data_IF_874169991824
#
_entry.id   IF_874169991824
#
_cell.length_a   1.000
_cell.length_b   1.000
_cell.length_c   1.000
_cell.angle_alpha   90.00
_cell.angle_beta   90.00
_cell.angle_gamma   90.00
#
_symmetry.space_group_name_H-M   'P 1'
#
loop_
_entity.id
_entity.type
_entity.pdbx_description
1 polymer ?
#
# COMPACT_ATOMS: atom_id res chain seq x y z
N UNK A 1 -10.83 -16.51 61.87
CA UNK A 1 -9.38 -16.27 62.70
C UNK A 1 -8.21 -16.33 61.93
N UNK A 2 -7.04 -15.62 61.70
CA UNK A 2 -6.81 -14.68 62.29
C UNK A 2 -5.93 -13.97 61.15
N UNK A 3 -6.02 -12.77 60.70
CA UNK A 3 -4.48 -11.94 59.96
C UNK A 3 -3.17 -12.28 60.17
N UNK A 4 -2.67 -11.97 59.10
CA UNK A 4 -1.45 -11.08 59.00
C UNK A 4 -0.28 -11.53 57.17
N UNK A 5 0.10 -10.85 56.65
CA UNK A 5 0.40 -9.25 56.60
C UNK A 5 1.37 -8.89 55.73
N UNK A 6 1.22 -8.27 54.92
CA UNK A 6 2.64 -7.75 53.87
C UNK A 6 3.34 -6.91 54.30
N UNK A 7 4.50 -6.85 54.23
CA UNK A 7 5.95 -5.68 53.67
C UNK A 7 6.87 -6.33 53.46
N UNK A 8 8.11 -5.58 53.02
CA UNK A 8 9.61 -5.82 53.07
C UNK A 8 10.77 -5.88 51.64
N UNK A 9 10.80 -4.81 51.40
CA UNK A 9 11.93 -4.31 49.96
C UNK A 9 13.50 -4.15 50.62
N UNK A 10 13.96 -4.77 50.27
CA UNK A 10 15.51 -4.56 50.98
C UNK A 10 16.24 -5.57 50.59
N UNK A 11 17.64 -5.81 50.00
CA UNK A 11 18.75 -4.88 49.09
C UNK A 11 19.72 -5.88 48.59
N UNK A 12 20.54 -5.42 47.56
CA UNK A 12 21.43 -6.06 46.77
C UNK A 12 22.85 -6.02 47.35
N UNK A 13 23.79 -7.18 47.45
CA UNK A 13 25.19 -7.51 47.73
C UNK A 13 25.11 -8.41 47.23
N UNK A 14 25.81 -9.23 46.13
CA UNK A 14 26.07 -10.69 45.89
C UNK A 14 27.80 -9.84 45.55
N UNK A 15 28.88 -9.97 46.17
CA UNK A 15 30.00 -10.03 45.74
C UNK A 15 30.60 -10.79 45.44
N UNK A 16 30.90 -11.06 43.70
CA UNK A 16 31.63 -12.40 43.26
C UNK A 16 32.90 -11.31 42.82
N UNK A 17 33.93 -12.15 43.96
CA UNK A 17 35.41 -11.90 43.69
C UNK A 17 36.06 -12.42 42.35
N UNK A 18 36.96 -11.70 41.88
CA UNK A 18 37.11 -12.00 40.36
C UNK A 18 38.20 -13.52 40.50
N UNK A 19 37.85 -14.01 39.49
CA UNK A 19 39.12 -14.70 38.87
C UNK A 19 39.46 -14.78 37.35
N UNK A 20 40.15 -14.95 36.59
CA UNK A 20 40.44 -14.18 35.66
C UNK A 20 40.29 -15.43 33.85
N UNK A 21 39.93 -15.40 33.09
CA UNK A 21 39.02 -16.38 32.07
C UNK A 21 39.72 -17.16 31.42
N UNK A 22 38.66 -18.35 30.75
CA UNK A 22 38.96 -19.38 29.62
C UNK A 22 38.39 -17.76 29.07
N UNK A 23 39.20 -17.69 27.70
CA UNK A 23 39.04 -17.36 26.17
C UNK A 23 38.12 -18.42 25.52
N UNK A 24 37.15 -18.75 25.42
CA UNK A 24 35.84 -19.40 24.57
C UNK A 24 35.67 -17.66 23.38
N UNK A 25 36.65 -17.40 22.37
CA UNK A 25 35.50 -17.06 21.48
C UNK A 25 33.80 -17.40 21.19
N UNK A 26 33.17 -16.65 21.95
CA UNK A 26 31.87 -16.90 21.13
C UNK A 26 31.93 -16.15 20.02
N UNK A 27 31.66 -16.54 18.71
CA UNK A 27 31.69 -15.56 17.52
C UNK A 27 30.51 -14.93 17.85
N UNK A 28 30.27 -13.73 17.91
CA UNK A 28 29.11 -12.64 18.30
C UNK A 28 28.36 -12.70 18.24
N UNK A 29 27.22 -12.79 19.35
CA UNK A 29 25.90 -12.49 18.79
C UNK A 29 25.58 -11.50 17.96
N UNK A 30 24.99 -11.59 16.60
CA UNK A 30 24.30 -10.80 16.05
C UNK A 30 23.39 -11.23 16.29
N UNK A 31 22.56 -9.63 16.97
CA UNK A 31 20.98 -9.59 17.26
C UNK A 31 20.07 -10.48 16.30
N UNK A 32 18.48 -10.50 16.65
CA UNK A 32 18.15 -11.16 16.12
C UNK A 32 17.39 -10.08 14.94
N UNK A 33 17.14 -9.24 15.22
CA UNK A 33 16.85 -7.98 14.03
C UNK A 33 18.71 -7.81 12.91
N UNK A 34 19.86 -8.16 13.31
CA UNK A 34 20.68 -8.09 12.61
C UNK A 34 21.01 -9.36 11.60
N UNK A 35 20.48 -10.42 12.26
CA UNK A 35 19.87 -11.49 11.46
C UNK A 35 19.14 -11.19 10.28
N UNK A 36 17.90 -10.26 10.44
CA UNK A 36 16.75 -10.27 9.86
C UNK A 36 16.74 -9.03 9.17
N UNK A 37 17.60 -8.39 9.28
CA UNK A 37 18.16 -7.01 8.65
C UNK A 37 19.15 -7.36 7.40
N UNK A 38 20.04 -8.81 7.53
CA UNK A 38 20.90 -9.26 6.64
C UNK A 38 20.14 -10.07 5.66
N UNK A 39 18.59 -10.83 6.36
CA UNK A 39 18.47 -11.73 5.55
C UNK A 39 17.72 -11.02 4.56
N UNK A 40 16.80 -9.96 4.84
CA UNK A 40 16.21 -9.41 3.98
C UNK A 40 17.10 -8.53 3.08
N UNK A 41 18.39 -8.04 3.20
CA UNK A 41 19.31 -7.76 2.36
C UNK A 41 20.02 -8.54 1.68
N UNK A 42 20.09 -9.80 1.68
CA UNK A 42 20.70 -11.02 1.05
C UNK A 42 19.95 -11.13 0.63
N UNK A 43 18.51 -11.75 0.85
CA UNK A 43 17.28 -11.80 0.10
C UNK A 43 16.76 -11.28 -1.14
N UNK A 44 16.52 -10.00 -0.66
CA UNK A 44 15.43 -8.94 -2.01
C UNK A 44 16.91 -8.02 -2.05
N UNK A 45 17.86 -7.51 -1.90
CA UNK A 45 19.22 -6.90 -2.64
C UNK A 45 18.57 -5.14 -2.80
N UNK A 46 17.72 -4.80 -2.41
CA UNK A 46 18.02 -3.38 -2.65
C UNK A 46 17.71 -2.74 -0.93
N UNK A 47 18.12 -0.89 -1.14
CA UNK A 47 17.56 -0.16 -0.91
C UNK A 47 15.82 -0.08 -0.09
N UNK A 48 15.79 0.59 1.33
CA UNK A 48 14.29 0.69 1.59
C UNK A 48 12.84 1.15 0.65
N UNK A 49 13.49 1.79 -0.29
CA UNK A 49 12.33 2.45 -1.49
C UNK A 49 13.11 2.10 -2.56
N UNK A 50 13.35 0.92 -2.69
CA UNK A 50 12.97 0.11 -4.12
C UNK A 50 12.19 -1.26 -3.88
N UNK A 51 11.24 -1.27 -3.08
CA UNK A 51 10.03 -2.27 -2.94
C UNK A 51 9.38 -2.10 -4.38
N UNK A 52 9.64 -2.25 -5.62
CA UNK A 52 8.71 -2.49 -6.79
C UNK A 52 7.75 -3.15 -6.45
N UNK A 53 6.61 -2.66 -5.73
CA UNK A 53 5.71 -4.15 -5.36
C UNK A 53 5.00 -5.01 -6.43
N UNK A 54 4.91 -6.18 -7.40
CA UNK A 54 5.17 -6.78 -8.48
C UNK A 54 3.48 -6.59 -8.47
N UNK A 55 3.06 -6.23 -9.77
CA UNK A 55 1.80 -5.82 -9.71
C UNK A 55 0.81 -6.79 -9.47
N UNK A 56 1.20 -8.19 -9.48
CA UNK A 56 0.43 -9.32 -8.79
C UNK A 56 0.02 -9.11 -7.54
N UNK A 57 0.96 -9.14 -6.50
CA UNK A 57 0.57 -8.40 -4.81
C UNK A 57 0.04 -7.16 -4.57
N UNK A 58 0.34 -5.94 -5.48
CA UNK A 58 -0.53 -4.81 -5.61
C UNK A 58 -1.78 -5.48 -5.48
N UNK A 59 -2.41 -6.01 -6.44
CA UNK A 59 -3.48 -6.16 -7.23
C UNK A 59 -3.93 -7.31 -5.72
N UNK A 60 -3.56 -7.86 -5.28
CA UNK A 60 -3.53 -8.56 -4.57
C UNK A 60 -4.08 -8.35 -2.78
N UNK A 61 -3.39 -7.65 -2.74
CA UNK A 61 -3.22 -6.44 -1.29
C UNK A 61 -4.90 -5.49 -1.61
N UNK A 62 -4.82 -4.71 -2.71
CA UNK A 62 -5.79 -3.86 -2.57
C UNK A 62 -7.27 -4.74 -3.34
N UNK A 63 -7.22 -5.92 -3.47
CA UNK A 63 -8.62 -7.09 -3.65
C UNK A 63 -8.41 -7.38 -1.61
N UNK A 64 -7.55 -7.66 -0.71
CA UNK A 64 -7.65 -7.38 0.82
C UNK A 64 -8.44 -6.15 0.94
N UNK A 65 -7.79 -5.11 0.65
CA UNK A 65 -8.31 -4.51 1.82
C UNK A 65 -9.95 -3.91 1.53
N UNK A 66 -10.23 -3.90 -0.11
CA UNK A 66 -11.42 -3.92 -0.12
C UNK A 66 -12.34 -4.20 0.34
N UNK A 67 -12.00 -6.11 0.57
CA UNK A 67 -12.65 -7.12 1.30
C UNK A 67 -12.92 -6.88 2.77
N UNK A 68 -12.10 -5.57 2.91
CA UNK A 68 -12.18 -5.51 4.76
C UNK A 68 -13.49 -3.92 4.37
N UNK A 69 -13.57 -3.43 3.08
CA UNK A 69 -13.83 -1.84 2.82
C UNK A 69 -13.31 -0.86 2.85
N UNK A 70 -11.61 -0.90 3.19
CA UNK A 70 -10.66 0.19 2.46
C UNK A 70 -10.84 0.61 1.27
N UNK A 71 -11.82 0.97 0.72
CA UNK A 71 -12.12 1.19 -0.46
C UNK A 71 -10.67 2.16 -1.00
N UNK A 72 -10.08 3.22 0.45
CA UNK A 72 -9.25 4.28 -0.12
C UNK A 72 -8.45 3.80 0.00
N UNK A 73 -7.82 2.89 0.97
CA UNK A 73 -6.24 2.18 1.15
C UNK A 73 -6.11 1.01 -0.11
N UNK A 74 -7.44 0.31 -0.77
CA UNK A 74 -7.07 -0.42 -1.92
C UNK A 74 -6.84 0.81 -2.97
N UNK A 75 -7.90 1.68 -3.29
CA UNK A 75 -7.21 2.40 -4.37
C UNK A 75 -5.86 3.50 -4.54
N UNK A 76 -5.40 3.72 -3.34
CA UNK A 76 -4.17 4.23 -2.74
C UNK A 76 -2.81 3.18 -3.42
N UNK A 77 -2.66 1.57 -3.14
CA UNK A 77 -2.33 1.04 -3.55
C UNK A 77 -2.26 0.47 -5.14
N UNK A 78 -3.40 0.52 -5.90
CA UNK A 78 -3.95 0.66 -7.25
C UNK A 78 -2.78 1.80 -8.04
N UNK A 79 -3.16 3.27 -7.39
CA UNK A 79 -2.61 4.17 -8.05
C UNK A 79 -0.80 4.39 -7.63
N UNK A 80 -0.42 3.75 -6.91
CA UNK A 80 1.30 3.16 -6.89
C UNK A 80 1.59 2.22 -7.53
N UNK A 81 0.63 1.67 -8.25
CA UNK A 81 1.27 0.27 -9.41
C UNK A 81 1.76 0.25 -10.74
N UNK A 82 3.00 0.49 -10.79
CA UNK A 82 3.19 0.32 -12.09
C UNK A 82 2.77 -0.93 -13.05
N UNK A 83 2.01 -0.70 -13.61
CA UNK A 83 1.33 -1.67 -14.36
C UNK A 83 1.56 -1.96 -15.81
N UNK A 84 3.30 -0.90 -16.39
CA UNK A 84 3.23 -0.81 -17.81
C UNK A 84 4.04 -2.01 -17.77
N UNK A 85 5.01 -2.16 -17.03
CA UNK A 85 5.98 -3.87 -16.89
C UNK A 85 5.71 -4.77 -16.67
N UNK A 86 4.15 -4.96 -16.29
CA UNK A 86 3.74 -5.91 -15.60
C UNK A 86 3.09 -6.28 -17.08
N UNK A 87 2.81 -7.71 -17.34
CA UNK A 87 1.77 -8.28 -18.71
C UNK A 87 0.92 -8.13 -18.68
N UNK A 88 0.18 -8.03 -20.00
CA UNK A 88 -1.23 -7.89 -20.02
C UNK A 88 -2.51 -8.36 -19.28
N UNK A 89 -2.02 -9.41 -18.77
CA UNK A 89 -3.08 -9.77 -17.80
C UNK A 89 -3.01 -9.37 -16.41
N UNK A 90 -2.00 -8.56 -15.61
CA UNK A 90 -1.55 -8.04 -14.78
C UNK A 90 -2.42 -6.44 -14.81
N UNK A 91 -2.50 -5.96 -16.17
CA UNK A 91 -2.84 -5.09 -16.54
C UNK A 91 -4.42 -5.04 -16.37
N UNK A 92 -5.01 -6.13 -17.24
CA UNK A 92 -6.51 -6.55 -17.02
C UNK A 92 -7.10 -6.41 -15.70
N UNK A 93 -6.14 -7.54 -14.67
CA UNK A 93 -6.64 -7.13 -13.79
C UNK A 93 -6.60 -6.62 -12.69
N UNK A 94 -5.51 -5.62 -12.54
CA UNK A 94 -5.86 -4.38 -12.02
C UNK A 94 -6.98 -3.33 -12.47
N UNK A 95 -6.85 -3.16 -13.75
CA UNK A 95 -8.22 -2.37 -14.06
C UNK A 95 -9.61 -2.65 -13.80
N UNK A 96 -9.34 -4.20 -13.91
CA UNK A 96 -10.93 -4.90 -13.26
C UNK A 96 -11.06 -4.38 -12.06
N UNK A 97 -10.00 -4.52 -10.50
CA UNK A 97 -10.00 -4.70 -9.24
C UNK A 97 -10.13 -2.94 -8.65
N UNK A 98 -9.76 -2.59 -10.05
CA UNK A 98 -9.86 -0.79 -9.83
C UNK A 98 -11.25 -0.31 -10.23
N UNK A 99 -11.92 -0.88 -10.98
CA UNK A 99 -13.24 -0.39 -11.80
C UNK A 99 -14.14 -0.72 -10.71
N UNK A 100 -14.26 -1.99 -10.14
CA UNK A 100 -14.84 -2.14 -8.67
C UNK A 100 -14.60 -1.29 -7.35
N UNK A 101 -13.78 -0.77 -7.36
CA UNK A 101 -13.45 -0.49 -6.28
C UNK A 101 -13.38 1.33 -6.37
N UNK A 102 -13.31 1.86 -7.10
CA UNK A 102 -13.82 2.97 -7.85
C UNK A 102 -15.37 3.13 -7.55
N UNK A 103 -16.35 2.13 -8.13
CA UNK A 103 -18.10 2.11 -8.11
C UNK A 103 -18.44 2.03 -7.22
N UNK A 104 -17.96 1.10 -6.28
CA UNK A 104 -18.12 1.29 -4.69
C UNK A 104 -18.07 2.67 -4.12
N UNK A 105 -16.50 2.97 -3.88
CA UNK A 105 -15.97 4.17 -3.17
C UNK A 105 -17.63 5.62 -3.74
N UNK A 106 -17.41 5.73 -4.93
CA UNK A 106 -18.40 6.77 -5.25
C UNK A 106 -19.32 6.29 -5.68
N UNK A 107 -20.54 5.35 -5.20
CA UNK A 107 -21.90 5.13 -5.21
C UNK A 107 -22.68 6.06 -4.82
N UNK A 108 -23.39 6.45 -5.76
CA UNK A 108 -24.58 7.84 -5.58
C UNK A 108 -23.64 9.30 -6.12
N UNK A 109 -22.56 9.04 -6.56
CA UNK A 109 -21.82 10.54 -7.16
C UNK A 109 -22.14 10.01 -8.99
N UNK A 110 -21.98 11.48 -9.58
CA UNK A 110 -22.08 11.47 -10.87
C UNK A 110 -20.43 11.40 -10.74
N UNK A 111 -19.99 9.99 -11.74
CA UNK A 111 -18.54 9.74 -11.97
C UNK A 111 -18.38 9.47 -13.24
N UNK A 112 -17.93 9.68 -14.19
CA UNK A 112 -17.08 9.67 -15.39
C UNK A 112 -16.02 9.09 -15.45
N UNK A 113 -16.39 7.72 -16.33
CA UNK A 113 -14.86 7.15 -15.79
C UNK A 113 -14.77 6.65 -17.68
N UNK A 114 -13.02 7.15 -17.51
CA UNK A 114 -12.57 7.56 -19.03
C UNK A 114 -10.95 5.81 -18.59
N UNK A 115 -11.19 5.37 -20.11
CA UNK A 115 -9.28 4.03 -20.02
C UNK A 115 -8.70 5.01 -21.44
N UNK A 116 -7.66 4.65 -21.54
CA UNK A 116 -6.51 4.42 -22.29
C UNK A 116 -5.46 3.20 -22.45
N UNK A 117 -6.86 2.50 -22.49
CA UNK A 117 -6.17 0.85 -22.74
C UNK A 117 -5.74 0.26 -21.51
N UNK A 118 -5.66 -1.21 -21.69
CA UNK A 118 -5.29 -1.67 -20.59
C UNK A 118 -4.16 -1.25 -19.21
N UNK A 119 -4.45 -1.24 -18.22
CA UNK A 119 -3.49 -0.54 -17.29
C UNK A 119 -3.85 1.07 -16.86
N UNK A 120 -4.54 1.47 -17.83
CA UNK A 120 -4.69 3.25 -17.49
C UNK A 120 -6.05 3.74 -17.19
N UNK A 121 -6.18 4.23 -16.50
CA UNK A 121 -7.73 4.44 -16.39
C UNK A 121 -7.63 5.77 -15.29
N UNK A 122 -8.73 6.37 -15.74
CA UNK A 122 -9.32 7.46 -14.85
C UNK A 122 -10.59 7.60 -14.00
N UNK A 123 -11.04 8.55 -12.94
CA UNK A 123 -12.95 8.38 -12.44
C UNK A 123 -12.96 9.58 -11.99
N UNK A 124 -13.58 10.55 -12.63
CA UNK A 124 -13.39 11.92 -13.02
C UNK A 124 -14.99 12.63 -12.65
N UNK A 125 -15.00 13.30 -11.82
CA UNK A 125 -16.20 14.50 -11.67
C UNK A 125 -16.70 15.82 -12.22
N UNK A 126 -17.76 16.11 -12.59
CA UNK A 126 -17.96 17.24 -13.12
C UNK A 126 -17.95 18.57 -12.41
N UNK A 127 -17.16 19.50 -12.08
CA UNK A 127 -17.28 20.63 -11.44
C UNK A 127 -17.54 22.20 -12.27
N UNK A 128 -18.59 22.37 -11.18
CA UNK A 128 -19.15 23.87 -11.99
C UNK A 128 -19.79 23.97 -13.28
N UNK A 129 -19.82 24.85 -14.06
CA UNK A 129 -20.05 24.74 -15.97
C UNK A 129 -20.09 23.24 -16.39
N UNK A 130 -19.20 22.11 -15.62
CA UNK A 130 -18.89 20.94 -16.68
C UNK A 130 -17.84 20.94 -17.32
N UNK A 131 -17.35 21.78 -17.49
CA UNK A 131 -15.75 22.28 -18.58
C UNK A 131 -14.85 21.83 -17.96
N UNK A 132 -14.51 22.13 -16.83
CA UNK A 132 -13.59 21.43 -15.88
C UNK A 132 -14.38 19.88 -15.13
N UNK A 133 -13.29 19.13 -15.08
CA UNK A 133 -13.57 17.96 -14.19
C UNK A 133 -12.73 17.55 -12.77
N UNK A 134 -12.88 17.46 -11.76
CA UNK A 134 -11.91 16.69 -10.47
C UNK A 134 -11.33 15.43 -10.56
N UNK A 135 -10.33 14.99 -10.91
CA UNK A 135 -9.69 13.75 -10.96
C UNK A 135 -9.98 12.97 -9.17
N UNK A 136 -10.97 11.93 -8.69
CA UNK A 136 -10.88 11.39 -7.93
C UNK A 136 -10.46 10.41 -8.02
N UNK A 137 -9.57 9.23 -9.25
CA UNK A 137 -8.64 8.39 -8.80
C UNK A 137 -8.41 7.77 -10.19
N UNK A 138 -6.98 7.38 -9.94
CA UNK A 138 -6.04 6.57 -11.05
C UNK A 138 -5.94 5.39 -11.53
N UNK A 139 -5.56 4.89 -12.33
CA UNK A 139 -4.46 3.59 -12.96
C UNK A 139 -3.73 4.26 -13.69
N UNK A 140 -1.88 4.07 -13.66
CA UNK A 140 -1.77 4.22 -13.99
C UNK A 140 -1.09 5.23 -15.22
N UNK A 141 -1.71 6.38 -14.60
CA UNK A 141 -1.96 7.67 -15.47
C UNK A 141 -1.10 8.92 -14.62
N UNK A 142 -0.60 9.80 -15.35
CA UNK A 142 0.63 10.82 -14.45
C UNK A 142 -0.78 11.98 -13.62
N UNK A 143 -1.84 11.92 -13.97
CA UNK A 143 -2.64 12.76 -12.62
C UNK A 143 -2.74 12.20 -11.68
N UNK A 144 -3.40 13.05 -10.68
CA UNK A 144 -3.64 12.73 -9.25
C UNK A 144 -4.91 13.57 -9.00
N UNK A 145 -5.32 12.52 -7.87
CA UNK A 145 -6.47 12.89 -7.54
C UNK A 145 -6.68 14.35 -6.93
N UNK A 146 -7.56 15.63 -6.77
CA UNK A 146 -8.22 16.60 -6.77
C UNK A 146 -7.69 17.24 -7.79
N UNK A 147 -7.06 16.93 -8.45
CA UNK A 147 -6.57 17.58 -9.99
C UNK A 147 -7.71 17.78 -11.15
N UNK A 148 -7.60 19.20 -11.20
CA UNK A 148 -8.91 19.66 -12.00
C UNK A 148 -7.90 19.31 -13.75
N UNK A 149 -8.98 18.69 -14.51
CA UNK A 149 -8.56 18.24 -15.50
C UNK A 149 -9.27 19.14 -16.95
N UNK A 150 -9.44 19.81 -17.80
CA UNK A 150 -10.05 20.04 -19.06
C UNK A 150 -11.09 19.10 -19.52
N UNK A 151 -11.88 19.42 -20.29
CA UNK A 151 -12.56 18.51 -21.48
C UNK A 151 -11.85 17.93 -22.67
N UNK A 152 -11.04 19.28 -22.69
CA UNK A 152 -10.17 19.15 -23.85
C UNK A 152 -8.83 18.22 -23.32
N UNK A 153 -8.79 18.10 -22.46
CA UNK A 153 -8.08 16.70 -21.98
C UNK A 153 -7.94 15.50 -22.04
N UNK A 154 -8.89 15.03 -22.23
CA UNK A 154 -9.59 13.36 -22.57
C UNK A 154 -9.82 13.44 -24.11
N UNK A 155 -9.36 14.36 -24.88
CA UNK A 155 -9.55 13.93 -26.33
C UNK A 155 -8.17 12.45 -26.35
N UNK A 156 -9.04 11.79 -27.07
CA UNK A 156 -8.15 10.12 -26.89
C UNK A 156 -8.82 8.99 -26.18
N UNK A 157 -9.05 9.58 -25.26
CA UNK A 157 -9.37 8.47 -23.92
C UNK A 157 -11.10 8.43 -24.13
N UNK A 158 -11.10 6.69 -24.15
CA UNK A 158 -12.63 6.11 -24.46
C UNK A 158 -13.18 6.07 -23.32
N UNK A 159 -14.90 6.62 -23.06
CA UNK A 159 -15.02 6.68 -21.75
C UNK A 159 -15.56 5.26 -21.73
N UNK A 160 -15.33 4.69 -20.44
CA UNK A 160 -15.75 3.41 -19.91
C UNK A 160 -17.57 3.22 -19.90
N UNK A 161 -17.92 2.45 -20.67
CA UNK A 161 -19.42 2.07 -20.89
C UNK A 161 -19.76 1.11 -19.14
N UNK A 162 -20.36 2.12 -18.05
CA UNK A 162 -20.97 1.04 -17.29
C UNK A 162 -21.36 2.93 -15.93
N UNK A 163 -21.26 3.77 -16.43
CA UNK A 163 -21.23 5.12 -15.16
C UNK A 163 -22.89 5.78 -15.44
N UNK A 164 -23.23 4.67 -15.41
CA UNK A 164 -25.40 4.87 -15.27
C UNK A 164 -26.26 3.88 -15.01
N UNK A 165 -26.64 3.71 -13.37
CA UNK A 165 -27.45 3.55 -13.12
C UNK A 165 -27.88 4.29 -11.89
#
# INVERSE_FOLDING_TARGET
MTTATLTGTAASRVTVSGRTPRTRTRPGGRSLEVLAQNLVATVFGTAPDTWELSATRGIHDARRMRRRGDLDGALAVLEGLNVSDAGPDAARWAHAEWTDIVRRRFAGQEVLLYGQGTGRAAALKPVGDGRTLEVLAVLGMRWRPGMEVSRRSLRGLRPLKGGRR
#
